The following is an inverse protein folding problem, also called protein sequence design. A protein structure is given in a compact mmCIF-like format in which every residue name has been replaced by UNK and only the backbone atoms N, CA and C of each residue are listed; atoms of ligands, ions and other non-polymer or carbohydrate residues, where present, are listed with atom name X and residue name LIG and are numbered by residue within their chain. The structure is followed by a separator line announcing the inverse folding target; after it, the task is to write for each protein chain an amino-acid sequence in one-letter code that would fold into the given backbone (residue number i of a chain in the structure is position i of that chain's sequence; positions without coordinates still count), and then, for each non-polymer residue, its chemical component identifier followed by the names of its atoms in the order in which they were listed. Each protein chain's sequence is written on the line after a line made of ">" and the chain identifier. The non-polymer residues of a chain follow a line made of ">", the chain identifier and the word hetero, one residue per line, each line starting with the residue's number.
data_IF_654982318071
#
_entry.id   IF_654982318071
#
_cell.length_a   1.000
_cell.length_b   1.000
_cell.length_c   1.000
_cell.angle_alpha   90.00
_cell.angle_beta   90.00
_cell.angle_gamma   90.00
#
_symmetry.space_group_name_H-M   'P 1'
#
loop_
_entity.id
_entity.type
_entity.pdbx_description
1 polymer ?
#
# COMPACT_ATOMS: atom_id res chain seq x y z
N UNK A 1 5.46 -5.48 7.62
CA UNK A 1 4.11 -5.64 8.18
C UNK A 1 2.95 -6.51 7.19
N UNK A 2 1.99 -6.95 7.80
CA UNK A 2 0.49 -7.71 7.46
C UNK A 2 -0.50 -6.70 6.72
N UNK A 3 -0.43 -6.47 5.88
CA UNK A 3 -1.96 -5.97 5.48
C UNK A 3 -2.99 -6.32 4.65
N UNK A 4 -4.11 -5.73 4.73
CA UNK A 4 -5.17 -6.83 3.42
C UNK A 4 -5.34 -5.42 2.77
N UNK A 5 -5.45 -5.81 1.21
CA UNK A 5 -6.02 -5.26 -0.04
C UNK A 5 -7.26 -5.14 0.21
N UNK A 6 -7.93 -3.92 0.33
CA UNK A 6 -9.25 -3.73 -0.24
C UNK A 6 -9.80 -3.73 -1.46
N UNK A 7 -8.72 -2.96 -2.14
CA UNK A 7 -9.03 -2.83 -3.65
C UNK A 7 -7.68 -2.51 -4.20
N UNK A 8 -7.74 -3.23 -5.48
CA UNK A 8 -6.48 -3.22 -6.51
C UNK A 8 -7.05 -2.76 -7.33
N UNK A 9 -5.94 -1.92 -8.68
CA UNK A 9 -6.19 -1.49 -9.80
C UNK A 9 -4.91 -1.09 -10.37
N UNK A 10 -4.46 -0.55 -11.65
CA UNK A 10 -3.73 -0.68 -12.53
C UNK A 10 -2.18 0.36 -11.83
N UNK A 11 -3.10 1.06 -11.18
CA UNK A 11 -2.59 2.67 -10.75
C UNK A 11 -2.44 2.65 -9.26
N UNK A 12 -3.07 1.58 -8.75
CA UNK A 12 -2.80 1.70 -6.55
C UNK A 12 -3.65 0.86 -6.55
N UNK A 13 -3.85 1.15 -4.79
CA UNK A 13 -4.45 -0.10 -3.97
C UNK A 13 -5.03 0.98 -2.75
N UNK A 14 -5.98 0.32 -2.07
CA UNK A 14 -6.32 0.96 -1.10
C UNK A 14 -5.87 -0.55 -0.34
N UNK A 15 -5.31 -0.05 1.04
CA UNK A 15 -4.99 -1.28 1.90
C UNK A 15 -5.24 -0.96 3.52
N UNK A 16 -5.49 -1.93 4.41
CA UNK A 16 -5.66 -2.07 5.73
C UNK A 16 -4.66 -2.43 6.09
N UNK A 17 -3.45 -1.91 6.86
CA UNK A 17 -2.23 -2.29 7.28
C UNK A 17 -2.83 -2.56 9.16
N UNK A 18 -2.03 -2.93 9.77
CA UNK A 18 -2.39 -3.31 11.24
C UNK A 18 -2.03 -2.00 11.84
N UNK A 19 -1.09 -0.64 11.65
CA UNK A 19 -1.36 0.68 11.98
C UNK A 19 -0.75 1.28 10.89
N UNK A 20 -1.66 2.32 10.35
CA UNK A 20 -1.67 2.97 8.84
C UNK A 20 -0.35 4.14 9.35
N UNK A 21 -0.52 4.96 10.38
CA UNK A 21 0.45 5.99 11.19
C UNK A 21 1.79 5.40 11.09
N UNK A 22 2.65 4.09 11.12
CA UNK A 22 3.58 4.49 11.22
C UNK A 22 4.03 3.79 9.50
N UNK A 23 3.29 3.63 9.12
CA UNK A 23 3.72 3.40 7.63
C UNK A 23 4.54 4.92 6.90
N UNK A 24 6.00 4.49 6.56
CA UNK A 24 6.49 5.22 5.85
C UNK A 24 5.66 6.26 4.82
N UNK A 25 6.18 7.15 4.04
CA UNK A 25 5.51 7.78 2.81
C UNK A 25 5.58 7.03 1.18
N UNK A 26 7.11 6.02 0.98
CA UNK A 26 7.10 5.18 -0.01
C UNK A 26 7.98 3.83 1.17
N UNK A 27 7.26 2.66 0.33
CA UNK A 27 7.27 1.31 0.82
C UNK A 27 6.94 0.45 -0.78
N UNK A 28 7.59 -0.65 0.12
CA UNK A 28 7.46 -1.90 -0.85
C UNK A 28 6.30 -2.89 -0.65
N UNK A 29 5.15 -2.66 -1.73
CA UNK A 29 3.66 -3.55 -1.33
C UNK A 29 4.40 -4.92 -1.94
N UNK A 30 4.41 -6.06 -1.13
CA UNK A 30 4.60 -7.55 -1.72
C UNK A 30 2.81 -7.65 -1.75
N UNK A 31 2.68 -8.41 -2.59
CA UNK A 31 1.16 -8.68 -3.31
C UNK A 31 1.19 -10.00 -3.34
N UNK A 32 1.87 -10.52 -3.89
CA UNK A 32 2.34 -12.05 -3.89
C UNK A 32 3.79 -12.51 -3.57
N UNK A 33 4.21 -13.53 -3.64
CA UNK A 33 5.99 -14.06 -3.31
C UNK A 33 6.28 -13.99 -4.25
N UNK A 34 6.46 -13.18 -5.35
CA UNK A 34 6.60 -13.02 -6.67
C UNK A 34 6.43 -11.90 -7.43
N UNK A 35 5.36 -11.13 -6.51
CA UNK A 35 5.12 -9.49 -7.00
C UNK A 35 5.10 -8.58 -6.03
N UNK A 36 6.06 -7.94 -6.15
CA UNK A 36 6.60 -6.45 -5.58
C UNK A 36 6.47 -5.10 -6.28
N UNK A 37 5.70 -4.32 -5.47
CA UNK A 37 5.73 -2.51 -6.30
C UNK A 37 6.26 -2.21 -5.55
N UNK A 38 7.02 -0.79 -6.25
CA UNK A 38 6.85 0.26 -4.85
C UNK A 38 5.80 0.96 -5.18
N UNK A 39 5.55 1.91 -3.66
CA UNK A 39 4.11 2.40 -3.78
C UNK A 39 4.64 3.67 -3.04
N UNK A 40 3.52 4.72 -2.95
CA UNK A 40 3.64 6.23 -2.38
C UNK A 40 2.51 6.18 -1.54
N UNK A 41 2.12 6.36 -0.31
CA UNK A 41 1.20 7.00 0.52
C UNK A 41 0.23 7.78 -0.13
N UNK A 42 -0.78 8.17 -0.56
CA UNK A 42 -1.17 9.40 -1.37
C UNK A 42 -2.88 9.65 0.10
N UNK A 43 -3.05 9.34 0.59
CA UNK A 43 -3.84 9.06 1.61
C UNK A 43 -3.79 8.32 2.60
N UNK A 44 -3.91 8.72 3.74
CA UNK A 44 -4.13 8.12 5.16
C UNK A 44 -4.95 8.47 6.04
N UNK A 45 -5.48 7.58 6.73
CA UNK A 45 -6.81 7.58 8.19
C UNK A 45 -6.08 6.40 8.64
N UNK A 46 -7.13 6.18 10.38
CA UNK A 46 -6.65 5.59 11.28
C UNK A 46 -6.67 4.06 10.74
N UNK A 47 -7.40 3.67 9.87
CA UNK A 47 -7.25 2.53 9.85
C UNK A 47 -7.17 1.92 8.00
N UNK A 48 -6.78 2.97 7.27
CA UNK A 48 -6.66 2.82 5.44
C UNK A 48 -5.82 3.92 5.26
N UNK A 49 -4.53 3.28 4.23
CA UNK A 49 -3.76 3.92 3.39
C UNK A 49 -4.22 3.80 1.94
N UNK A 50 -4.57 4.96 1.26
CA UNK A 50 -4.40 4.90 -0.52
C UNK A 50 -2.41 4.60 -0.87
N UNK A 51 -2.46 3.82 -1.78
CA UNK A 51 -1.16 3.93 -2.65
C UNK A 51 -1.26 3.96 -3.82
N UNK A 52 -0.56 4.70 -4.15
CA UNK A 52 -0.39 4.93 -5.82
C UNK A 52 1.25 3.70 -6.06
N UNK A 53 0.96 3.22 -7.28
CA UNK A 53 2.12 2.26 -7.69
C UNK A 53 2.97 3.54 -7.99
N UNK A 54 4.85 3.60 -8.09
CA UNK A 54 5.42 3.89 -8.99
C UNK A 54 5.63 3.12 -9.56
N UNK A 55 5.80 2.79 -11.44
CA UNK A 55 6.77 2.85 -12.58
C UNK A 55 8.35 3.01 -12.37
N UNK A 56 8.59 2.19 -11.81
CA UNK A 56 10.23 2.02 -12.25
C UNK A 56 10.70 2.60 -13.74
#
# INVERSE_FOLDING_TARGET
>A
MKCTIVEISNSGARLRPTDALILPNEFTLKISPEQEVLCEAIRRSEFEIGVRFLSR
#
